data_IF_510400969910
#
_entry.id   IF_510400969910
#
_cell.length_a   1.000
_cell.length_b   1.000
_cell.length_c   1.000
_cell.angle_alpha   90.00
_cell.angle_beta   90.00
_cell.angle_gamma   90.00
#
_symmetry.space_group_name_H-M   'P 1'
#
loop_
_entity.id
_entity.type
_entity.pdbx_description
1 polymer ?
#
# COMPACT_ATOMS: atom_id res chain seq x y z
N UNK A 1 8.26 -12.09 0.26
CA UNK A 1 8.62 -13.14 -0.47
C UNK A 1 9.36 -14.47 0.04
N UNK A 2 8.38 -15.59 -0.66
CA UNK A 2 8.84 -16.90 0.04
C UNK A 2 9.49 -17.60 -0.94
N UNK A 3 10.08 -18.62 -0.65
CA UNK A 3 11.05 -20.06 -1.16
C UNK A 3 10.49 -21.77 -0.39
N UNK A 4 9.87 -22.22 -1.06
CA UNK A 4 9.72 -23.12 -0.75
C UNK A 4 10.59 -23.84 -0.22
N UNK A 5 11.65 -24.04 -0.55
CA UNK A 5 13.34 -24.64 0.32
C UNK A 5 13.62 -24.11 1.47
N UNK A 6 13.07 -23.00 1.73
CA UNK A 6 14.07 -21.94 2.75
C UNK A 6 13.02 -22.08 4.38
N UNK A 7 14.22 -22.51 5.35
CA UNK A 7 12.82 -22.40 6.47
C UNK A 7 12.46 -20.94 6.96
N UNK A 8 13.24 -20.21 6.61
CA UNK A 8 13.02 -18.96 6.85
C UNK A 8 12.23 -17.52 6.10
N UNK A 9 12.32 -16.60 6.18
CA UNK A 9 11.72 -15.49 5.16
C UNK A 9 12.95 -15.09 4.44
N UNK A 10 12.38 -14.76 2.84
CA UNK A 10 13.48 -14.34 2.30
C UNK A 10 13.91 -12.61 2.91
N UNK A 11 13.01 -11.61 3.14
CA UNK A 11 12.86 -10.52 3.77
C UNK A 11 11.74 -10.23 4.33
N UNK A 12 11.95 -9.56 5.16
CA UNK A 12 10.82 -8.54 6.57
C UNK A 12 10.86 -7.36 5.84
N UNK A 13 10.10 -6.55 6.08
CA UNK A 13 9.95 -5.12 5.69
C UNK A 13 8.88 -4.42 7.03
N UNK A 14 9.81 -4.07 8.07
CA UNK A 14 9.38 -3.35 9.07
C UNK A 14 9.48 -1.97 8.81
N UNK A 15 8.05 -1.55 9.32
CA UNK A 15 7.96 -0.09 9.24
C UNK A 15 5.94 0.48 8.92
N UNK A 16 5.58 -0.42 9.52
CA UNK A 16 4.18 -0.30 10.26
C UNK A 16 3.72 -0.15 11.30
N UNK A 17 3.31 0.47 12.16
CA UNK A 17 2.76 0.50 13.44
C UNK A 17 1.86 -0.61 13.88
N UNK A 18 1.02 -1.08 13.02
CA UNK A 18 -0.37 -1.23 13.43
C UNK A 18 0.11 -2.86 12.64
N UNK A 19 -1.61 -3.93 12.83
CA UNK A 19 -1.45 -4.66 11.70
C UNK A 19 -1.38 -3.99 9.98
N UNK A 20 -1.03 -4.78 9.61
CA UNK A 20 -0.92 -5.24 7.89
C UNK A 20 -2.35 -5.59 7.63
N UNK A 21 -2.99 -5.07 6.70
CA UNK A 21 -3.89 -6.21 6.37
C UNK A 21 -3.65 -6.21 5.16
N UNK A 22 -2.87 -5.33 4.39
CA UNK A 22 -3.00 -5.75 2.87
C UNK A 22 -1.52 -5.35 2.12
N UNK A 23 -0.93 -6.42 1.10
CA UNK A 23 0.05 -5.94 0.56
C UNK A 23 -0.11 -6.59 -1.16
N UNK A 24 -0.17 -5.31 -1.99
CA UNK A 24 0.46 -6.14 -3.28
C UNK A 24 1.44 -5.46 -4.08
N UNK A 25 2.02 -6.39 -5.37
CA UNK A 25 3.04 -5.97 -5.95
C UNK A 25 2.25 -5.23 -6.69
N UNK A 26 2.97 -4.61 -7.70
CA UNK A 26 2.83 -3.40 -9.00
C UNK A 26 2.72 -4.44 -10.04
N UNK A 27 2.03 -4.41 -10.52
CA UNK A 27 1.94 -4.87 -11.77
C UNK A 27 2.99 -4.45 -13.07
N UNK A 28 3.44 -3.34 -12.65
CA UNK A 28 4.07 -2.36 -13.37
C UNK A 28 5.63 -2.08 -13.66
N UNK A 29 5.95 -2.23 -11.94
CA UNK A 29 7.10 -1.50 -11.61
C UNK A 29 7.67 -2.84 -10.80
N UNK A 30 8.88 -3.28 -11.45
CA UNK A 30 9.74 -4.79 -11.00
C UNK A 30 9.99 -4.24 -9.84
N UNK A 31 9.96 -5.48 -8.92
CA UNK A 31 10.57 -5.50 -7.33
C UNK A 31 9.64 -4.09 -5.94
N UNK A 32 8.45 -3.72 -7.03
CA UNK A 32 7.58 -2.49 -6.06
C UNK A 32 6.28 -3.17 -5.44
N UNK A 33 5.83 -3.03 -4.28
CA UNK A 33 5.18 -3.17 -3.64
C UNK A 33 4.51 -2.38 -3.00
N UNK A 34 2.97 -2.15 -2.87
CA UNK A 34 2.45 -1.44 -1.76
C UNK A 34 2.02 -2.21 -0.27
N UNK A 35 1.69 -1.81 0.56
CA UNK A 35 1.24 -2.48 1.70
C UNK A 35 0.12 -1.53 2.80
N UNK A 36 -0.87 -1.99 3.48
CA UNK A 36 -1.45 -0.69 4.06
C UNK A 36 -2.07 -1.42 5.04
N UNK A 37 -2.02 -0.99 6.69
CA UNK A 37 -2.10 -1.22 7.67
C UNK A 37 -3.50 0.15 8.55
N UNK A 38 -3.41 -0.60 9.88
CA UNK A 38 -4.11 0.12 10.76
C UNK A 38 -3.83 1.35 11.50
N UNK A 39 -1.99 1.35 10.64
CA UNK A 39 -2.05 2.95 11.93
C UNK A 39 -2.55 3.92 10.52
N UNK A 40 -3.45 3.78 9.41
CA UNK A 40 -3.14 4.44 8.45
C UNK A 40 -2.89 4.70 7.00
N UNK A 41 -1.82 4.25 6.97
CA UNK A 41 -0.44 4.41 6.15
C UNK A 41 -0.95 3.78 5.33
N UNK A 42 -0.85 4.23 3.68
CA UNK A 42 -0.15 3.43 2.58
C UNK A 42 1.57 3.52 2.36
N UNK A 43 2.06 2.25 2.37
CA UNK A 43 3.42 2.10 1.99
C UNK A 43 3.88 1.66 0.97
N UNK A 44 4.83 2.31 -0.05
CA UNK A 44 5.09 2.17 -1.16
C UNK A 44 6.97 1.51 -0.91
N UNK A 45 7.20 0.29 -1.18
CA UNK A 45 8.67 -0.80 -0.81
C UNK A 45 9.20 -0.90 -2.47
N UNK A 46 10.28 -0.81 -2.04
CA UNK A 46 11.09 -1.91 -3.25
C UNK A 46 11.68 -2.91 -2.19
N UNK A 47 11.65 -4.31 -3.00
CA UNK A 47 12.10 -5.19 -2.40
C UNK A 47 13.49 -5.55 -2.20
N UNK A 48 14.12 -4.56 -3.32
CA UNK A 48 15.61 -5.29 -2.84
C UNK A 48 16.31 -3.94 -1.61
N UNK A 49 15.34 -3.21 -0.98
CA UNK A 49 15.61 -2.30 0.29
C UNK A 49 14.98 -2.53 1.31
N UNK A 50 14.38 -3.58 2.24
CA UNK A 50 13.58 -3.91 2.97
C UNK A 50 13.61 -3.57 4.14
N UNK A 51 14.72 -2.35 4.70
CA UNK A 51 14.73 -1.64 5.93
C UNK A 51 14.29 -0.41 6.05
N UNK A 52 13.28 0.01 4.56
CA UNK A 52 12.53 1.18 4.85
C UNK A 52 11.43 1.28 3.75
N UNK A 53 10.24 2.41 3.92
CA UNK A 53 9.70 2.33 2.89
C UNK A 53 10.37 3.13 1.56
N UNK A 54 10.11 3.30 0.75
CA UNK A 54 10.61 4.21 -0.62
C UNK A 54 9.63 5.67 -0.40
N UNK A 55 8.51 4.82 -0.12
CA UNK A 55 7.32 6.18 0.26
C UNK A 55 6.38 5.52 1.66
N UNK A 56 5.87 6.34 2.64
CA UNK A 56 4.72 6.59 3.05
C UNK A 56 4.05 7.57 3.21
N UNK A 57 2.54 7.19 3.20
CA UNK A 57 1.99 8.07 3.04
C UNK A 57 0.53 8.01 4.18
N UNK A 58 0.01 8.82 5.08
CA UNK A 58 -0.92 8.47 5.52
C UNK A 58 -2.44 8.84 4.54
N UNK A 59 -2.74 7.77 4.18
CA UNK A 59 -4.10 7.79 3.00
C UNK A 59 -5.62 7.86 3.89
N UNK A 60 -5.32 7.34 5.20
CA UNK A 60 -6.72 7.24 5.96
C UNK A 60 -6.57 7.69 7.52
N UNK A 61 -7.47 8.73 7.77
CA UNK A 61 -7.47 8.65 9.39
C UNK A 61 -8.07 7.35 10.06
N UNK A 62 -8.54 6.87 9.73
CA UNK A 62 -8.96 5.13 9.87
C UNK A 62 -7.87 4.24 9.34
N UNK A 63 -8.41 3.03 9.80
CA UNK A 63 -7.61 1.65 9.34
C UNK A 63 -7.72 1.61 7.95
N UNK A 64 -6.49 0.98 6.95
CA UNK A 64 -7.01 1.08 5.92
C UNK A 64 -6.53 -0.42 6.00
N UNK A 65 -7.64 -1.05 4.80
CA UNK A 65 -8.14 -2.26 4.91
C UNK A 65 -7.88 -3.00 3.69
N UNK A 66 -7.55 -2.16 2.73
CA UNK A 66 -7.32 -3.06 1.19
C UNK A 66 -7.07 -1.75 0.68
N UNK A 67 -5.77 -2.31 -0.56
CA UNK A 67 -5.67 -1.71 -1.74
C UNK A 67 -5.59 -2.13 -3.18
N UNK A 68 -5.51 -1.45 -4.03
CA UNK A 68 -5.32 -1.97 -5.52
C UNK A 68 -4.40 -1.44 -6.45
N UNK A 69 -3.72 -1.36 -7.46
CA UNK A 69 -2.86 -1.08 -8.48
C UNK A 69 -4.11 -0.88 -9.15
N UNK A 70 -4.06 0.14 -10.05
CA UNK A 70 -4.73 0.19 -11.11
C UNK A 70 -3.67 -0.20 -12.38
N UNK A 71 -4.33 -1.03 -13.47
CA UNK A 71 -3.70 -2.09 -14.22
C UNK A 71 -3.30 -1.53 -15.61
N UNK A 72 -3.79 -0.13 -15.58
CA UNK A 72 -4.01 0.57 -16.75
C UNK A 72 -2.62 1.70 -16.74
N UNK A 73 -2.78 2.23 -15.63
CA UNK A 73 -2.34 3.19 -15.14
C UNK A 73 -0.81 2.98 -14.13
N UNK A 74 0.14 2.60 -14.51
CA UNK A 74 1.75 2.68 -13.50
C UNK A 74 1.50 3.61 -11.91
N UNK A 75 0.85 4.98 -12.09
CA UNK A 75 1.04 5.97 -10.98
C UNK A 75 -0.21 5.73 -10.16
N UNK A 76 -1.12 4.83 -10.31
CA UNK A 76 -2.63 5.12 -9.87
C UNK A 76 -2.58 3.77 -9.00
N UNK A 77 -2.94 3.96 -7.84
CA UNK A 77 -3.34 2.81 -6.35
C UNK A 77 -5.00 3.59 -6.11
N UNK A 78 -5.61 2.76 -5.53
CA UNK A 78 -6.68 2.67 -4.74
C UNK A 78 -6.57 2.23 -3.70
N UNK A 79 -7.30 2.55 -2.14
CA UNK A 79 -7.21 2.63 -0.93
C UNK A 79 -8.86 2.41 -0.68
N UNK A 80 -9.16 1.23 0.30
CA UNK A 80 -10.43 1.08 0.79
C UNK A 80 -10.24 0.98 2.35
N UNK A 81 -10.87 1.91 2.78
CA UNK A 81 -10.62 2.41 4.83
C UNK A 81 -11.74 2.03 5.75
N UNK A 82 -11.83 1.87 6.56
CA UNK A 82 -12.88 1.58 7.58
C UNK A 82 -13.07 3.10 8.42
N UNK A 83 -13.39 4.35 7.57
CA UNK A 83 -14.08 5.41 7.60
C UNK A 83 -15.10 5.38 6.69
N UNK A 84 -15.09 4.32 5.66
CA UNK A 84 -15.96 4.21 4.59
C UNK A 84 -15.26 5.08 3.13
N UNK A 85 -14.35 5.45 3.39
CA UNK A 85 -14.06 6.03 1.81
C UNK A 85 -13.22 4.87 1.61
N UNK A 86 -13.19 5.23 -0.05
CA UNK A 86 -12.38 5.10 -0.84
C UNK A 86 -11.48 6.30 -1.82
N UNK A 87 -10.63 5.98 -1.68
CA UNK A 87 -9.27 7.09 -2.53
C UNK A 87 -8.55 6.39 -3.32
N UNK A 88 -8.26 7.12 -4.18
CA UNK A 88 -7.32 7.20 -5.64
C UNK A 88 -5.73 7.93 -5.03
N UNK A 89 -5.10 7.54 -5.39
CA UNK A 89 -3.83 8.06 -5.39
C UNK A 89 -2.90 8.29 -6.71
N UNK A 90 -2.14 9.24 -6.71
CA UNK A 90 -1.33 9.10 -7.71
C UNK A 90 0.30 9.23 -7.50
N UNK A 91 0.99 8.45 -7.74
CA UNK A 91 2.55 8.08 -7.23
C UNK A 91 3.41 9.11 -7.72
N UNK A 92 3.10 10.03 -8.25
CA UNK A 92 3.93 11.47 -8.64
C UNK A 92 3.76 12.64 -7.71
N UNK A 93 2.45 12.63 -7.43
CA UNK A 93 1.94 13.44 -6.27
C UNK A 93 0.77 12.66 -5.10
N UNK A 94 1.22 12.83 -4.26
CA UNK A 94 0.79 12.45 -2.67
C UNK A 94 0.23 13.45 -1.93
N UNK A 95 -0.10 14.76 -2.49
CA UNK A 95 -0.90 15.94 -1.90
C UNK A 95 -1.76 15.92 -0.95
N UNK A 96 -2.84 15.16 -1.75
CA UNK A 96 -4.20 14.59 -2.18
C UNK A 96 -4.66 13.45 -2.45
N UNK A 97 -5.64 13.17 -2.17
CA UNK A 97 -6.43 11.88 -3.21
C UNK A 97 -6.75 12.92 -4.75
N UNK A 98 -6.71 11.63 -5.92
CA UNK A 98 -7.30 12.28 -6.85
C UNK A 98 -8.57 12.02 -6.76
N UNK A 99 -8.96 11.02 -6.30
CA UNK A 99 -10.08 11.20 -6.25
C UNK A 99 -11.05 10.67 -4.68
N UNK A 100 -11.86 11.09 -4.52
CA UNK A 100 -12.88 10.15 -2.97
C UNK A 100 -13.76 9.60 -3.38
N UNK A 101 -14.59 8.69 -2.90
CA UNK A 101 -15.77 8.12 -3.35
C UNK A 101 -16.37 7.93 -1.54
N UNK A 102 -17.41 8.25 -1.31
CA UNK A 102 -17.83 7.81 -0.05
C UNK A 102 -19.30 7.04 -0.60
N UNK A 103 -19.08 6.05 0.01
CA UNK A 103 -21.05 4.89 0.23
C UNK A 103 -21.76 6.13 1.21
N UNK A 104 -22.94 7.11 0.31
CA UNK A 104 -23.98 7.55 1.47
C UNK A 104 -24.97 5.52 1.29
N UNK A 105 -24.87 5.67 3.19
CA UNK A 105 -25.75 4.63 3.04
C UNK A 105 -27.18 5.50 3.78
#
# INVERSE_FOLDING_TARGET
>A
QWDPNRPNSLATFLGHSQLVYNAMWSPHVPACFASVSGDGALKIWNSHIPQRATMTLRAHDAEVLSLDWCKYDQNILATGASDGLIRGWDLRNFSSPVFELKVDV
#
